data_IF_509846739316
#
_entry.id   IF_509846739316
#
_cell.length_a   1.000
_cell.length_b   1.000
_cell.length_c   1.000
_cell.angle_alpha   90.00
_cell.angle_beta   90.00
_cell.angle_gamma   90.00
#
_symmetry.space_group_name_H-M   'P 1'
#
loop_
_entity.id
_entity.type
_entity.pdbx_description
1 polymer ?
#
# COMPACT_ATOMS: atom_id res chain seq x y z
N UNK A 1 3.55 6.55 -9.30
CA UNK A 1 3.44 5.50 -9.80
C UNK A 1 4.44 4.61 -10.20
N UNK A 2 5.16 4.50 -8.55
CA UNK A 2 6.45 3.23 -8.77
C UNK A 2 5.20 1.83 -8.48
N UNK A 3 4.71 1.66 -9.53
CA UNK A 3 4.62 -0.21 -9.55
C UNK A 3 5.54 -0.86 -10.76
N UNK A 4 6.71 -1.23 -9.45
CA UNK A 4 7.47 -2.43 -10.57
C UNK A 4 8.38 -2.82 -9.09
N UNK A 5 8.21 -4.23 -8.43
CA UNK A 5 8.84 -5.62 -8.75
C UNK A 5 10.03 -5.82 -8.34
N UNK A 6 9.70 -6.43 -7.54
CA UNK A 6 11.25 -7.24 -6.72
C UNK A 6 11.75 -7.99 -7.74
N UNK A 7 13.32 -7.51 -8.16
CA UNK A 7 13.89 -8.36 -8.50
C UNK A 7 15.27 -7.45 -8.60
N UNK A 8 16.53 -8.48 -7.41
CA UNK A 8 17.81 -8.26 -7.32
C UNK A 8 18.54 -7.54 -7.69
N UNK A 9 19.24 -7.08 -6.60
CA UNK A 9 20.59 -5.67 -6.76
C UNK A 9 21.27 -6.38 -7.25
N UNK A 10 21.75 -6.33 -8.59
CA UNK A 10 23.13 -7.05 -9.06
C UNK A 10 24.19 -5.87 -9.18
N UNK A 11 25.21 -5.94 -7.68
CA UNK A 11 26.63 -4.84 -7.69
C UNK A 11 27.03 -5.09 -9.68
N UNK A 12 27.23 -4.10 -10.56
CA UNK A 12 28.21 -3.64 -11.14
C UNK A 12 28.76 -2.14 -11.55
N UNK A 13 29.74 -2.18 -11.12
CA UNK A 13 31.00 -1.28 -10.80
C UNK A 13 30.98 -0.38 -12.40
N UNK A 14 30.88 0.59 -12.63
CA UNK A 14 31.57 1.57 -13.64
C UNK A 14 31.87 2.59 -12.88
N UNK A 15 33.09 2.78 -13.02
CA UNK A 15 33.86 3.69 -12.63
C UNK A 15 33.57 5.73 -13.58
N UNK A 16 34.02 6.55 -12.27
CA UNK A 16 34.41 8.09 -13.11
C UNK A 16 33.34 9.02 -13.35
N UNK A 17 32.86 9.83 -12.48
CA UNK A 17 32.16 11.10 -12.35
C UNK A 17 32.90 12.37 -11.66
N UNK A 18 33.67 12.75 -12.02
CA UNK A 18 33.76 14.31 -10.69
C UNK A 18 33.02 14.61 -10.30
N UNK A 19 33.30 14.83 -8.53
CA UNK A 19 33.03 16.13 -7.96
C UNK A 19 31.57 16.65 -8.10
N UNK A 20 30.43 16.19 -6.84
CA UNK A 20 28.76 16.41 -6.78
C UNK A 20 29.18 16.56 -5.45
N UNK A 21 28.37 17.37 -4.58
CA UNK A 21 28.48 17.14 -2.93
C UNK A 21 27.86 15.30 -2.79
N UNK A 22 28.82 15.29 -1.89
CA UNK A 22 28.31 13.63 -1.25
C UNK A 22 27.18 13.61 -0.51
N UNK A 23 25.73 13.98 -0.56
CA UNK A 23 24.83 13.87 0.13
C UNK A 23 24.10 12.97 -0.50
N UNK A 24 23.90 11.58 0.05
CA UNK A 24 23.39 10.44 -0.59
C UNK A 24 21.67 11.06 -0.66
N UNK A 25 20.82 10.35 -1.63
CA UNK A 25 19.81 10.40 -1.83
C UNK A 25 18.85 10.76 -0.04
N UNK A 26 19.46 9.37 0.37
CA UNK A 26 18.88 9.49 1.84
C UNK A 26 19.17 10.63 2.82
N UNK A 27 20.42 10.91 2.60
CA UNK A 27 20.39 12.50 3.89
C UNK A 27 19.45 13.79 3.12
N UNK A 28 19.66 13.85 1.80
CA UNK A 28 18.72 14.73 1.14
C UNK A 28 17.31 14.76 1.69
N UNK A 29 16.79 13.12 1.43
CA UNK A 29 15.21 13.36 2.30
C UNK A 29 15.06 13.63 3.27
N UNK A 30 16.08 13.02 4.37
CA UNK A 30 16.05 13.11 5.45
C UNK A 30 15.83 14.89 5.79
N UNK A 31 16.53 15.88 5.00
CA UNK A 31 16.66 17.46 4.83
C UNK A 31 15.73 17.89 4.62
N UNK A 32 14.45 17.27 3.42
CA UNK A 32 13.90 17.94 3.31
C UNK A 32 12.30 17.83 3.91
N UNK A 33 12.43 16.44 4.54
CA UNK A 33 11.40 15.93 5.65
C UNK A 33 11.37 16.87 6.66
N UNK A 34 12.34 17.71 7.24
CA UNK A 34 12.76 18.45 8.34
C UNK A 34 11.00 19.63 8.30
N UNK A 35 10.91 19.87 6.89
CA UNK A 35 9.75 20.53 6.62
C UNK A 35 8.09 19.99 6.88
N UNK A 36 7.60 20.79 8.10
CA UNK A 36 5.96 20.34 8.05
C UNK A 36 5.17 20.29 6.57
N UNK A 37 5.75 21.39 5.93
CA UNK A 37 4.81 21.18 4.78
C UNK A 37 4.95 20.09 3.99
N UNK A 38 6.50 20.01 3.41
CA UNK A 38 6.95 18.93 2.54
C UNK A 38 6.34 17.33 3.17
N UNK A 39 6.53 17.01 4.91
CA UNK A 39 6.13 15.80 5.62
C UNK A 39 4.29 15.83 4.89
N UNK A 40 3.62 16.82 4.73
CA UNK A 40 2.36 17.02 4.69
C UNK A 40 2.16 16.32 3.01
N UNK A 41 2.85 16.85 2.22
CA UNK A 41 2.43 16.66 1.05
C UNK A 41 2.72 15.82 0.36
N UNK A 42 4.35 14.68 1.08
CA UNK A 42 4.31 13.34 0.93
C UNK A 42 3.74 12.59 1.84
N UNK A 43 3.34 13.10 2.82
CA UNK A 43 1.88 11.88 2.97
C UNK A 43 0.82 11.92 2.35
N UNK A 44 0.52 12.78 1.79
CA UNK A 44 -0.65 12.89 0.67
C UNK A 44 -0.43 11.91 -0.55
N UNK A 45 0.70 12.10 -1.17
CA UNK A 45 1.42 11.93 -2.11
C UNK A 45 1.40 9.96 -1.70
N UNK A 46 1.34 9.39 -0.58
CA UNK A 46 1.69 8.02 0.69
C UNK A 46 0.00 7.47 -0.17
N UNK A 47 -0.82 8.34 1.07
CA UNK A 47 -2.16 7.78 0.60
C UNK A 47 -2.56 7.75 -0.81
N UNK A 48 -2.50 8.66 -1.75
CA UNK A 48 -2.72 8.82 -3.36
C UNK A 48 -2.27 7.22 -3.96
N UNK A 49 -1.35 7.10 -3.50
CA UNK A 49 -0.36 5.68 -3.74
C UNK A 49 -1.26 4.11 -3.05
N UNK A 50 -1.66 4.29 -2.33
CA UNK A 50 -2.52 3.49 -1.25
C UNK A 50 -3.62 3.39 -1.97
N UNK A 51 -4.49 4.35 -2.00
CA UNK A 51 -6.26 4.00 -2.84
C UNK A 51 -5.75 3.94 -4.43
N UNK A 52 -4.58 3.88 -5.40
CA UNK A 52 -4.10 3.60 -6.37
C UNK A 52 -4.07 2.12 -6.58
N UNK A 53 -3.41 1.55 -5.21
CA UNK A 53 -2.79 -0.11 -5.07
C UNK A 53 -4.30 -0.64 -4.70
N UNK A 54 -5.25 -0.11 -4.71
CA UNK A 54 -6.38 -0.98 -4.11
C UNK A 54 -7.49 -0.67 -5.34
N UNK A 55 -7.38 0.12 -6.23
CA UNK A 55 -8.26 0.44 -7.13
C UNK A 55 -7.71 -0.77 -8.52
N UNK A 56 -6.08 -1.07 -8.22
CA UNK A 56 -5.59 -1.39 -9.47
C UNK A 56 -5.61 -3.06 -8.77
N UNK A 57 -5.88 -3.54 -7.59
CA UNK A 57 -5.79 -4.76 -7.76
C UNK A 57 -7.40 -5.37 -8.28
N UNK A 58 -8.12 -4.35 -7.43
CA UNK A 58 -9.63 -4.49 -7.84
C UNK A 58 -9.25 -5.02 -9.28
N UNK A 59 -9.26 -4.05 -9.81
CA UNK A 59 -9.53 -4.22 -12.01
C UNK A 59 -8.64 -5.46 -12.24
N UNK A 60 -7.48 -5.60 -11.54
CA UNK A 60 -7.09 -6.49 -11.97
C UNK A 60 -7.56 -7.88 -12.01
N UNK A 61 -8.34 -8.16 -10.95
CA UNK A 61 -8.99 -9.07 -10.61
C UNK A 61 -10.51 -9.25 -11.24
N UNK A 62 -11.06 -8.45 -12.19
CA UNK A 62 -11.53 -7.89 -13.25
C UNK A 62 -12.78 -7.89 -12.48
N UNK A 63 -12.95 -7.48 -11.24
CA UNK A 63 -14.03 -6.57 -10.38
C UNK A 63 -14.60 -5.26 -10.92
N UNK A 64 -15.99 -5.68 -10.54
CA UNK A 64 -16.77 -4.21 -10.63
C UNK A 64 -16.44 -3.82 -8.81
N UNK A 65 -16.75 -2.26 -8.55
CA UNK A 65 -16.86 -2.62 -7.47
C UNK A 65 -18.39 -2.64 -6.75
N UNK A 66 -19.21 -2.90 -7.54
CA UNK A 66 -20.53 -3.88 -7.11
C UNK A 66 -20.25 -5.40 -6.70
N UNK A 67 -19.36 -6.00 -7.64
CA UNK A 67 -19.03 -7.21 -7.59
C UNK A 67 -18.44 -7.44 -6.12
N UNK A 68 -17.43 -6.71 -5.92
CA UNK A 68 -16.17 -6.40 -4.77
C UNK A 68 -17.49 -6.10 -3.30
N UNK A 69 -18.14 -5.60 -3.70
CA UNK A 69 -19.04 -4.91 -2.02
C UNK A 69 -19.87 -6.27 -2.37
N UNK A 70 -20.74 -6.75 -2.91
CA UNK A 70 -21.20 -8.14 -2.90
C UNK A 70 -20.18 -9.55 -1.56
N UNK A 71 -18.97 -9.52 -2.49
CA UNK A 71 -18.08 -9.84 -1.53
C UNK A 71 -17.94 -9.69 0.09
N UNK A 72 -18.00 -8.74 -0.10
CA UNK A 72 -17.31 -7.95 1.41
C UNK A 72 -18.75 -8.02 2.33
N UNK A 73 -19.88 -7.74 1.55
CA UNK A 73 -21.14 -7.73 2.26
C UNK A 73 -21.69 -6.15 2.59
N UNK A 74 -20.98 -5.78 1.74
CA UNK A 74 -21.23 -4.05 1.95
C UNK A 74 -21.62 -3.94 0.99
N UNK A 75 -22.27 -2.20 0.59
CA UNK A 75 -22.77 -1.47 -0.45
C UNK A 75 -21.55 -0.86 -1.40
N UNK A 76 -22.33 -0.86 -2.68
CA UNK A 76 -21.13 0.10 -3.65
C UNK A 76 -20.67 1.16 -3.24
N UNK A 77 -21.74 1.99 -2.07
CA UNK A 77 -21.14 3.15 -1.92
C UNK A 77 -20.26 3.23 -0.77
N UNK A 78 -19.67 2.19 -0.29
CA UNK A 78 -19.14 1.60 0.94
C UNK A 78 -17.93 1.49 0.07
N UNK A 79 -17.53 0.34 -0.86
CA UNK A 79 -16.32 0.04 -1.39
C UNK A 79 -15.82 1.24 -2.32
N UNK A 80 -16.74 2.09 -2.84
CA UNK A 80 -15.87 3.43 -3.62
C UNK A 80 -15.93 4.64 -2.80
N UNK A 81 -16.35 4.83 -1.05
CA UNK A 81 -15.36 5.53 -0.03
C UNK A 81 -14.47 4.52 0.36
N UNK A 82 -14.10 3.16 0.70
CA UNK A 82 -12.76 2.64 0.74
C UNK A 82 -11.89 3.04 0.01
N UNK A 83 -12.31 2.80 -1.37
CA UNK A 83 -10.84 3.15 -2.35
C UNK A 83 -10.67 4.53 -2.51
N UNK A 84 -11.47 5.42 -2.31
CA UNK A 84 -11.51 7.08 -2.52
C UNK A 84 -11.03 7.73 -0.95
N UNK A 85 -11.26 6.93 0.01
CA UNK A 85 -10.57 7.95 1.50
C UNK A 85 -9.19 6.71 2.22
N UNK A 86 -8.57 5.97 1.37
CA UNK A 86 -7.84 4.96 1.71
C UNK A 86 -6.53 5.89 2.08
N UNK A 87 -5.68 5.52 2.77
CA UNK A 87 -4.84 6.09 3.28
C UNK A 87 -3.93 5.47 4.28
N UNK A 88 -2.83 6.31 5.17
CA UNK A 88 -2.13 5.63 6.02
C UNK A 88 -2.63 5.51 7.41
N UNK A 89 -3.93 6.03 7.48
CA UNK A 89 -4.59 5.69 8.60
C UNK A 89 -5.87 4.53 8.86
N UNK A 90 -5.85 4.05 7.15
CA UNK A 90 -6.72 3.06 7.19
C UNK A 90 -6.12 1.40 7.57
N UNK A 91 -7.36 0.82 8.14
CA UNK A 91 -6.97 0.00 9.55
C UNK A 91 -6.66 -1.23 8.81
N UNK A 92 -5.29 -2.51 9.50
CA UNK A 92 -4.88 -3.16 8.89
C UNK A 92 -6.10 -4.21 8.64
N UNK A 93 -6.71 -4.56 9.10
CA UNK A 93 -8.40 -5.47 8.99
C UNK A 93 -9.29 -4.96 8.08
N UNK A 94 -9.19 -3.61 7.61
CA UNK A 94 -9.76 -3.20 6.00
C UNK A 94 -9.30 -3.23 5.30
N UNK A 95 -7.57 -3.43 5.09
CA UNK A 95 -6.94 -3.88 3.96
C UNK A 95 -7.16 -5.47 3.96
N UNK A 96 -7.07 -6.01 4.59
CA UNK A 96 -7.02 -7.94 4.79
C UNK A 96 -8.36 -7.79 4.47
N UNK A 97 -9.52 -7.93 4.66
CA UNK A 97 -10.82 -7.92 4.18
C UNK A 97 -11.02 -7.37 2.86
N UNK A 98 -10.31 -6.14 2.60
CA UNK A 98 -10.18 -6.20 0.95
C UNK A 98 -8.92 -6.86 0.07
N UNK A 99 -8.38 -7.45 0.62
CA UNK A 99 -7.72 -8.58 0.34
C UNK A 99 -8.22 -10.02 0.13
N UNK A 100 -8.79 -10.50 0.80
CA UNK A 100 -9.82 -11.76 0.95
C UNK A 100 -10.75 -11.47 -0.15
N UNK A 101 -11.38 -10.08 0.21
CA UNK A 101 -12.43 -10.31 -0.66
C UNK A 101 -12.24 -10.69 -2.47
N UNK A 102 -10.62 -10.08 -2.98
CA UNK A 102 -10.03 -10.29 -3.96
C UNK A 102 -9.49 -11.51 -4.13
N UNK A 103 -9.37 -12.49 -3.15
CA UNK A 103 -8.49 -13.75 -2.87
C UNK A 103 -7.53 -13.68 -3.00
N UNK A 104 -6.49 -12.35 -2.14
CA UNK A 104 -5.61 -12.34 -1.77
C UNK A 104 -5.00 -12.48 -0.89
N UNK A 105 -3.61 -12.70 -0.21
CA UNK A 105 -3.05 -12.91 0.99
C UNK A 105 -2.96 -11.40 1.59
N UNK A 106 -2.70 -10.87 2.28
CA UNK A 106 -1.90 -9.67 2.58
C UNK A 106 -0.91 -10.31 3.35
N UNK A 107 0.68 -9.41 3.15
CA UNK A 107 1.41 -10.09 3.79
C UNK A 107 1.84 -8.39 4.14
N UNK A 108 2.54 -8.19 5.58
CA UNK A 108 3.03 -7.10 6.47
C UNK A 108 4.68 -7.05 6.17
N UNK A 109 5.80 -6.16 5.94
CA UNK A 109 7.30 -6.71 6.29
C UNK A 109 7.66 -5.47 6.85
N UNK A 110 8.39 -6.10 7.91
CA UNK A 110 9.15 -4.94 8.99
C UNK A 110 10.69 -5.21 8.26
N UNK A 111 11.40 -3.98 7.78
CA UNK A 111 12.64 -3.71 7.75
C UNK A 111 13.83 -2.84 8.27
N UNK A 112 15.02 -3.11 8.71
CA UNK A 112 15.66 -2.05 8.73
C UNK A 112 15.66 -0.89 7.47
N UNK A 113 17.12 -0.04 8.20
CA UNK A 113 17.54 1.20 7.72
C UNK A 113 18.28 0.33 6.32
N UNK A 114 18.69 -0.98 5.86
CA UNK A 114 19.19 -0.97 4.63
C UNK A 114 18.84 -2.39 4.39
N UNK A 115 17.94 -2.19 5.00
CA UNK A 115 16.33 -2.99 3.74
C UNK A 115 16.54 -4.84 4.43
N UNK A 116 17.27 -5.07 4.83
CA UNK A 116 17.34 -6.27 5.56
C UNK A 116 15.51 -6.43 6.55
N UNK A 117 14.96 -7.48 6.04
CA UNK A 117 13.84 -8.44 6.58
C UNK A 117 13.69 -8.86 7.64
N UNK A 118 13.46 -8.10 8.99
CA UNK A 118 13.50 -8.46 10.33
C UNK A 118 12.33 -9.75 10.61
N UNK A 119 11.18 -9.06 10.12
CA UNK A 119 9.96 -9.91 10.37
C UNK A 119 8.60 -9.75 9.25
N UNK A 120 7.97 -10.73 9.68
CA UNK A 120 7.03 -10.87 8.74
C UNK A 120 5.66 -11.47 9.30
N UNK A 121 4.92 -10.34 8.96
CA UNK A 121 3.07 -11.30 9.13
C UNK A 121 2.47 -11.59 8.31
N UNK A 122 1.38 -11.91 8.23
CA UNK A 122 0.71 -12.66 7.06
C UNK A 122 -0.52 -13.06 7.38
N UNK A 123 -2.01 -12.43 6.57
CA UNK A 123 -3.32 -12.99 6.71
C UNK A 123 -3.18 -13.78 5.39
N UNK A 124 -4.07 -14.81 5.60
CA UNK A 124 -4.56 -15.46 4.66
C UNK A 124 -5.58 -15.63 4.26
N UNK A 125 -6.18 -15.63 2.39
CA UNK A 125 -7.40 -15.48 1.60
C UNK A 125 -8.37 -15.86 2.64
N UNK A 126 -8.07 -16.92 3.60
CA UNK A 126 -9.29 -17.79 4.29
C UNK A 126 -8.87 -17.32 5.90
N UNK A 127 -8.29 -16.58 6.23
CA UNK A 127 -8.43 -16.48 8.02
C UNK A 127 -9.68 -15.57 8.11
N UNK A 128 -10.06 -15.93 9.59
CA UNK A 128 -11.34 -15.81 10.22
C UNK A 128 -11.10 -14.18 10.66
N UNK A 129 -11.28 -13.40 10.25
CA UNK A 129 -10.97 -11.97 10.85
C UNK A 129 -12.56 -11.92 11.61
N UNK A 130 -13.36 -12.20 11.57
CA UNK A 130 -14.49 -12.21 12.09
C UNK A 130 -15.90 -11.60 11.26
N UNK A 131 -17.39 -11.38 11.70
CA UNK A 131 -18.12 -10.73 10.50
C UNK A 131 -17.76 -9.51 10.47
N UNK A 132 -18.15 -8.96 8.56
CA UNK A 132 -18.38 -8.04 8.99
C UNK A 132 -19.89 -7.66 8.94
N UNK A 133 -20.41 -6.15 9.68
CA UNK A 133 -21.68 -6.16 10.08
C UNK A 133 -22.12 -5.86 8.63
N UNK A 134 -23.51 -6.75 8.20
CA UNK A 134 -24.21 -6.24 6.82
C UNK A 134 -24.83 -5.40 7.32
N UNK A 135 -24.73 -4.21 6.12
CA UNK A 135 -25.32 -3.23 6.15
C UNK A 135 -26.40 -4.04 5.57
N UNK A 136 -28.35 -3.31 6.02
CA UNK A 136 -29.23 -3.94 5.84
C UNK A 136 -29.76 -3.37 4.08
N UNK A 137 -29.91 -4.70 3.41
CA UNK A 137 -30.62 -3.83 2.07
C UNK A 137 -31.90 -2.85 2.37
N UNK A 138 -31.48 -1.78 1.91
CA UNK A 138 -32.36 -0.99 1.83
C UNK A 138 -33.13 -0.53 0.47
#
# INVERSE_FOLDING_TARGET
>A
MRLALTNGCGSNNMGGVSEASNTSFRDYFKEVMQDPEERRLYREVLEEELRNLLVYLRKRRRLTQQALAERLGVTRSRVSQMEASAGLSTSLEALARYAQALGLSLRLEFADEDGEVLARYSLSPDEPLGETPRTPAG
#
